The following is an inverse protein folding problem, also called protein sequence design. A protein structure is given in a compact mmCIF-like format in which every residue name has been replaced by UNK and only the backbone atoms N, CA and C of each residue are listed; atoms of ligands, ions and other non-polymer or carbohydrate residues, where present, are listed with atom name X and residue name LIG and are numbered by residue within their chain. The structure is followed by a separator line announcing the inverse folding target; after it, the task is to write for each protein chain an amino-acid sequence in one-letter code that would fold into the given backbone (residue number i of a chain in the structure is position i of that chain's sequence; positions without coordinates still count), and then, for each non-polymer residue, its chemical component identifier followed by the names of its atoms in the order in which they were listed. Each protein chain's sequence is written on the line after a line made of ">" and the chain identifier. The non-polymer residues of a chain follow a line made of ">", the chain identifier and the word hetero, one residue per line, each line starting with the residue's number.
data_IF_997284400515
#
_entry.id   IF_997284400515
#
_cell.length_a   1.000
_cell.length_b   1.000
_cell.length_c   1.000
_cell.angle_alpha   90.00
_cell.angle_beta   90.00
_cell.angle_gamma   90.00
#
_symmetry.space_group_name_H-M   'P 1'
#
loop_
_entity.id
_entity.type
_entity.pdbx_description
1 polymer ?
#
# COMPACT_ATOMS: atom_id res chain seq x y z
N UNK A 1 -12.13 -9.18 -21.25
CA UNK A 1 -12.47 -9.36 -19.90
C UNK A 1 -11.80 -11.03 -19.51
N UNK A 2 -11.98 -12.24 -20.31
CA UNK A 2 -11.71 -13.56 -19.91
C UNK A 2 -10.55 -13.76 -20.08
N UNK A 3 -9.73 -13.74 -21.32
CA UNK A 3 -8.23 -12.78 -21.13
C UNK A 3 -7.81 -12.39 -20.18
N UNK A 4 -7.88 -11.24 -19.31
CA UNK A 4 -7.50 -11.01 -17.90
C UNK A 4 -7.40 -11.96 -17.09
N UNK A 5 -8.58 -12.17 -16.83
CA UNK A 5 -9.02 -13.14 -15.92
C UNK A 5 -8.25 -14.11 -15.77
N UNK A 6 -8.17 -14.70 -16.65
CA UNK A 6 -6.66 -15.70 -16.90
C UNK A 6 -5.50 -15.80 -16.24
N UNK A 7 -4.97 -14.50 -17.27
CA UNK A 7 -3.85 -14.43 -16.85
C UNK A 7 -3.62 -14.03 -15.73
N UNK A 8 -4.56 -13.53 -14.54
CA UNK A 8 -4.42 -13.16 -13.20
C UNK A 8 -4.65 -14.13 -12.52
N UNK A 9 -5.22 -15.66 -12.71
CA UNK A 9 -5.72 -16.57 -12.01
C UNK A 9 -6.96 -16.54 -10.87
N UNK A 10 -7.87 -15.15 -11.72
CA UNK A 10 -9.10 -14.73 -10.92
C UNK A 10 -10.37 -15.68 -11.40
N UNK A 11 -10.86 -16.12 -11.00
CA UNK A 11 -12.45 -16.62 -11.57
C UNK A 11 -13.19 -15.02 -12.30
N UNK A 12 -13.69 -15.66 -13.01
CA UNK A 12 -14.25 -14.26 -14.04
C UNK A 12 -15.63 -13.73 -13.34
N UNK A 13 -16.28 -14.84 -12.44
CA UNK A 13 -17.50 -14.50 -11.20
C UNK A 13 -16.88 -13.51 -10.17
N UNK A 14 -16.07 -13.81 -9.71
CA UNK A 14 -15.31 -13.00 -8.82
C UNK A 14 -14.57 -11.63 -9.33
N UNK A 15 -14.67 -11.84 -10.74
CA UNK A 15 -14.19 -10.07 -11.40
C UNK A 15 -15.47 -9.20 -11.20
N UNK A 16 -16.65 -9.51 -11.91
CA UNK A 16 -17.69 -9.15 -12.20
C UNK A 16 -18.67 -9.08 -10.24
N UNK A 17 -18.53 -9.74 -10.13
CA UNK A 17 -19.11 -9.14 -8.31
C UNK A 17 -18.37 -7.87 -7.88
N UNK A 18 -16.59 -8.27 -7.87
CA UNK A 18 -16.36 -7.18 -7.46
C UNK A 18 -16.07 -5.91 -8.23
N UNK A 19 -16.09 -5.93 -9.36
CA UNK A 19 -16.84 -4.79 -10.70
C UNK A 19 -17.76 -4.08 -10.71
N UNK A 20 -19.39 -4.60 -10.02
CA UNK A 20 -20.18 -4.58 -9.41
C UNK A 20 -19.81 -3.72 -8.55
N UNK A 21 -19.88 -4.03 -7.04
CA UNK A 21 -19.35 -3.56 -5.94
C UNK A 21 -18.69 -2.01 -6.23
N UNK A 22 -17.48 -2.35 -6.26
CA UNK A 22 -17.04 -0.64 -7.09
C UNK A 22 -17.53 -0.11 -7.92
N UNK A 23 -18.37 -0.38 -8.29
CA UNK A 23 -19.68 0.64 -9.19
C UNK A 23 -20.42 1.37 -7.99
N UNK A 24 -20.53 0.42 -7.79
CA UNK A 24 -22.11 0.95 -6.29
C UNK A 24 -21.38 1.54 -5.34
N UNK A 25 -20.00 1.67 -5.37
CA UNK A 25 -19.37 2.40 -4.03
C UNK A 25 -18.70 2.02 -3.24
N UNK A 26 -19.19 0.52 -3.07
CA UNK A 26 -18.59 -0.06 -1.89
C UNK A 26 -16.93 -0.05 -1.75
N UNK A 27 -17.22 0.45 -0.28
CA UNK A 27 -15.62 0.22 0.03
C UNK A 27 -14.74 -0.99 0.05
N UNK A 28 -13.27 -0.46 -1.05
CA UNK A 28 -12.57 -1.91 -1.70
C UNK A 28 -11.48 -2.33 -0.42
N UNK A 29 -11.71 -3.44 0.65
CA UNK A 29 -10.95 -4.09 1.35
C UNK A 29 -10.42 -2.49 2.19
N UNK A 30 -10.68 -2.59 3.21
CA UNK A 30 -10.43 -1.24 4.25
C UNK A 30 -8.89 -0.99 4.36
N UNK A 31 -8.74 -0.05 5.12
CA UNK A 31 -7.44 0.98 4.74
C UNK A 31 -6.15 -0.21 5.47
N UNK A 32 -5.19 -0.05 4.46
CA UNK A 32 -3.81 -0.76 4.69
C UNK A 32 -3.45 -0.57 5.88
N UNK A 33 -3.27 -1.40 6.74
CA UNK A 33 -2.07 -0.66 8.24
C UNK A 33 -1.36 0.38 7.64
N UNK A 34 -1.29 1.40 8.09
CA UNK A 34 -0.66 2.44 7.98
C UNK A 34 0.73 2.27 9.27
N UNK A 35 1.61 2.13 8.86
CA UNK A 35 2.76 2.02 9.92
C UNK A 35 2.51 3.54 10.25
N UNK A 36 2.66 2.95 11.89
CA UNK A 36 2.71 4.43 12.72
C UNK A 36 3.64 5.11 12.83
N UNK A 37 3.42 6.03 11.36
CA UNK A 37 4.83 6.66 11.26
C UNK A 37 5.01 8.08 12.20
N UNK A 38 4.36 8.43 12.86
CA UNK A 38 4.75 9.19 14.07
C UNK A 38 5.57 8.56 15.20
N UNK A 39 5.24 7.36 15.81
CA UNK A 39 5.18 6.38 16.76
C UNK A 39 7.08 5.68 16.28
N UNK A 40 7.42 5.83 15.12
CA UNK A 40 8.76 5.56 14.60
C UNK A 40 9.53 6.44 14.53
N UNK A 41 9.10 7.58 14.48
CA UNK A 41 9.77 8.98 13.79
C UNK A 41 11.18 9.23 14.20
N UNK A 42 10.98 9.21 15.64
CA UNK A 42 12.25 9.72 16.45
C UNK A 42 13.38 8.33 16.34
N UNK A 43 13.04 7.09 16.44
CA UNK A 43 14.00 5.86 15.67
C UNK A 43 14.50 6.01 14.65
N UNK A 44 13.76 6.11 13.79
CA UNK A 44 14.26 6.40 12.02
C UNK A 44 15.23 7.61 12.02
N UNK A 45 14.81 8.82 12.96
CA UNK A 45 16.26 10.42 12.66
C UNK A 45 17.51 9.71 13.83
N UNK A 46 17.11 9.01 14.87
CA UNK A 46 18.14 8.36 15.30
C UNK A 46 19.36 7.65 14.60
N UNK A 47 18.72 6.34 14.03
CA UNK A 47 19.24 5.79 13.14
C UNK A 47 20.04 6.54 12.01
N UNK A 48 18.93 7.39 10.96
CA UNK A 48 19.51 7.90 9.81
C UNK A 48 20.65 9.00 10.60
N UNK A 49 20.93 9.79 11.47
CA UNK A 49 22.10 10.24 12.09
C UNK A 49 22.66 9.59 12.51
N UNK A 50 23.23 8.18 12.90
CA UNK A 50 24.19 7.15 12.93
C UNK A 50 24.70 6.54 12.03
N UNK A 51 24.03 6.44 10.61
CA UNK A 51 24.65 6.25 9.43
C UNK A 51 24.30 7.55 8.91
N UNK A 52 25.60 8.06 8.33
CA UNK A 52 25.24 9.27 7.21
C UNK A 52 25.32 8.59 6.06
N UNK A 53 25.55 7.39 5.64
CA UNK A 53 25.94 6.88 4.12
C UNK A 53 24.55 6.41 3.77
N UNK A 54 23.43 6.21 4.70
CA UNK A 54 22.11 5.24 4.50
C UNK A 54 21.01 6.21 3.58
N UNK A 55 22.03 7.78 3.58
CA UNK A 55 21.20 8.77 2.96
C UNK A 55 20.17 9.75 3.56
N UNK A 56 20.53 10.75 3.69
CA UNK A 56 20.04 12.03 3.68
C UNK A 56 19.00 12.13 3.51
N UNK A 57 18.59 11.79 1.95
CA UNK A 57 17.58 12.57 1.30
C UNK A 57 16.14 11.40 1.27
N UNK A 58 16.09 10.53 2.46
CA UNK A 58 14.98 10.02 2.63
C UNK A 58 14.33 9.86 3.45
N UNK A 59 14.72 11.37 4.94
CA UNK A 59 13.66 12.69 5.45
C UNK A 59 12.74 12.71 4.98
N UNK A 60 12.14 12.87 4.66
CA UNK A 60 11.33 13.58 3.11
C UNK A 60 11.19 14.66 3.86
N UNK A 61 11.03 15.19 4.98
CA UNK A 61 11.30 16.70 5.72
C UNK A 61 11.16 16.59 6.44
N UNK A 62 12.44 17.23 7.77
CA UNK A 62 12.80 17.40 8.57
C UNK A 62 11.25 18.33 9.18
#
# INVERSE_FOLDING_TARGET
>A
MSRFCQAVGLPTRTYYDRRARHHAGHEVRGPWPTPARDGIRAIVIEVALKYPMWGHRKIAWL
#
